data_IF_433533272168
#
_entry.id   IF_433533272168
#
_cell.length_a   1.000
_cell.length_b   1.000
_cell.length_c   1.000
_cell.angle_alpha   90.00
_cell.angle_beta   90.00
_cell.angle_gamma   90.00
#
_symmetry.space_group_name_H-M   'P 1'
#
loop_
_entity.id
_entity.type
_entity.pdbx_description
1 polymer ?
#
# COMPACT_ATOMS: atom_id res chain seq x y z
N UNK A 1 22.76 -2.80 -2.01
CA UNK A 1 22.40 -3.40 -3.01
C UNK A 1 22.21 -4.95 -3.18
N UNK A 2 21.16 -5.21 -2.10
CA UNK A 2 20.71 -6.81 -1.55
C UNK A 2 20.19 -7.71 -2.63
N UNK A 3 20.81 -8.20 -3.16
CA UNK A 3 20.60 -9.28 -4.46
C UNK A 3 19.26 -10.12 -3.78
N UNK A 4 19.32 -10.61 -2.44
CA UNK A 4 18.42 -11.29 -1.94
C UNK A 4 16.98 -10.76 -2.08
N UNK A 5 16.40 -9.12 -1.95
CA UNK A 5 15.73 -8.59 -2.22
C UNK A 5 15.03 -9.25 -3.35
N UNK A 6 15.53 -8.87 -4.58
CA UNK A 6 14.98 -9.93 -6.08
C UNK A 6 14.80 -11.35 -6.01
N UNK A 7 15.34 -11.90 -4.62
CA UNK A 7 14.59 -13.31 -4.45
C UNK A 7 13.15 -13.94 -4.37
N UNK A 8 12.36 -12.53 -3.62
CA UNK A 8 11.21 -12.55 -3.53
C UNK A 8 10.02 -11.87 -4.96
N UNK A 9 9.70 -13.08 -5.04
CA UNK A 9 8.93 -13.34 -6.79
C UNK A 9 8.01 -11.57 -7.14
N UNK A 10 7.36 -10.98 -5.38
CA UNK A 10 6.28 -10.01 -5.49
C UNK A 10 7.60 -8.59 -5.73
N UNK A 11 8.65 -8.72 -5.35
CA UNK A 11 9.35 -7.56 -5.07
C UNK A 11 10.38 -7.22 -6.02
N UNK A 12 10.70 -8.84 -6.69
CA UNK A 12 11.16 -8.61 -8.30
C UNK A 12 10.21 -8.04 -9.56
N UNK A 13 9.00 -8.59 -9.45
CA UNK A 13 7.82 -8.29 -10.78
C UNK A 13 7.37 -6.77 -10.59
N UNK A 14 8.08 -6.06 -9.58
CA UNK A 14 7.44 -4.95 -9.35
C UNK A 14 8.64 -3.78 -9.52
N UNK A 15 10.05 -4.69 -9.23
CA UNK A 15 11.23 -4.11 -9.95
C UNK A 15 11.41 -3.57 -10.94
N UNK A 16 11.07 -4.93 -11.82
CA UNK A 16 10.90 -5.04 -13.26
C UNK A 16 10.08 -4.36 -13.87
N UNK A 17 8.40 -3.88 -13.44
CA UNK A 17 7.92 -3.65 -13.89
C UNK A 17 8.29 -1.73 -13.65
N UNK A 18 8.78 -1.17 -12.98
CA UNK A 18 9.13 0.07 -12.15
C UNK A 18 10.52 0.40 -13.45
N UNK A 19 11.47 -0.83 -13.61
CA UNK A 19 12.43 -0.44 -14.32
C UNK A 19 11.79 0.05 -15.43
N UNK A 20 10.96 -0.83 -16.52
CA UNK A 20 10.49 -0.46 -17.76
C UNK A 20 9.69 0.91 -17.53
N UNK A 21 9.02 0.95 -16.73
CA UNK A 21 8.03 2.16 -17.21
C UNK A 21 8.47 3.92 -16.71
N UNK A 22 9.77 3.67 -15.19
CA UNK A 22 9.51 4.68 -14.97
C UNK A 22 11.60 5.24 -15.10
N UNK A 23 12.22 3.69 -15.23
CA UNK A 23 13.60 4.05 -15.67
C UNK A 23 14.44 3.39 -14.05
N UNK A 24 15.34 2.76 -14.27
CA UNK A 24 16.52 2.46 -13.47
C UNK A 24 16.59 3.53 -12.16
N UNK A 25 16.87 4.37 -12.26
CA UNK A 25 16.84 5.52 -11.15
C UNK A 25 15.38 5.07 -9.97
N UNK A 26 14.15 5.25 -10.59
CA UNK A 26 12.92 4.53 -9.47
C UNK A 26 13.19 3.41 -9.13
N UNK A 27 13.50 2.22 -10.29
CA UNK A 27 13.60 0.88 -9.96
C UNK A 27 14.57 0.95 -8.47
N UNK A 28 16.06 1.70 -8.56
CA UNK A 28 16.79 1.49 -7.84
C UNK A 28 16.26 2.03 -6.31
N UNK A 29 15.81 2.95 -6.54
CA UNK A 29 15.11 3.46 -5.36
C UNK A 29 14.14 2.82 -4.17
N UNK A 30 13.13 1.71 -5.43
CA UNK A 30 12.53 0.97 -5.15
C UNK A 30 13.49 0.05 -4.25
N UNK A 31 14.50 -0.44 -5.06
CA UNK A 31 15.61 -1.54 -4.25
C UNK A 31 16.26 -0.82 -3.08
N UNK A 32 17.06 0.77 -3.07
CA UNK A 32 16.85 1.46 -1.39
C UNK A 32 16.01 1.43 -0.37
N UNK A 33 14.66 1.52 -1.36
CA UNK A 33 13.56 1.26 0.15
C UNK A 33 13.15 0.29 0.89
N UNK A 34 13.76 -0.62 -0.01
CA UNK A 34 13.36 -2.29 0.54
C UNK A 34 14.90 -2.59 1.09
N UNK A 35 16.12 -2.34 0.97
CA UNK A 35 17.69 -2.85 1.29
C UNK A 35 17.66 -1.59 3.10
N UNK A 36 17.16 -0.86 2.58
CA UNK A 36 17.36 -0.02 4.06
C UNK A 36 16.51 -0.66 5.01
N UNK A 37 17.40 -0.95 6.08
CA UNK A 37 17.23 -1.35 7.59
C UNK A 37 16.01 0.30 8.14
N UNK A 38 15.49 -0.17 9.48
CA UNK A 38 14.14 0.65 9.22
C UNK A 38 13.98 2.51 9.43
N UNK A 39 13.32 2.59 8.27
CA UNK A 39 13.09 3.86 8.56
C UNK A 39 11.79 3.43 9.97
N UNK A 40 11.02 3.86 10.31
CA UNK A 40 9.92 3.91 11.24
C UNK A 40 8.64 3.56 10.64
N UNK A 41 8.52 3.11 9.37
CA UNK A 41 7.62 2.44 8.29
C UNK A 41 8.21 0.76 8.48
N UNK A 42 8.31 -0.16 9.49
CA UNK A 42 8.53 -1.33 10.00
C UNK A 42 7.40 -1.87 8.69
N UNK A 43 8.43 -2.58 7.25
CA UNK A 43 7.69 -3.29 6.38
C UNK A 43 7.09 -4.39 6.82
N UNK A 44 6.52 -5.06 7.90
CA UNK A 44 5.84 -5.94 8.44
C UNK A 44 4.99 -6.74 7.03
N UNK A 45 4.94 -8.55 7.45
CA UNK A 45 4.62 -8.97 6.00
C UNK A 45 3.26 -8.18 5.47
N UNK A 46 3.17 -8.47 4.10
CA UNK A 46 1.39 -8.29 3.89
C UNK A 46 0.15 -8.17 4.25
N UNK A 47 0.27 -9.02 5.02
CA UNK A 47 -0.35 -9.15 6.00
C UNK A 47 -1.16 -7.92 7.02
N UNK A 48 0.29 -7.63 7.44
CA UNK A 48 0.16 -6.56 8.47
C UNK A 48 -0.31 -5.02 7.76
N UNK A 49 0.38 -4.71 6.55
CA UNK A 49 -0.39 -3.84 6.04
C UNK A 49 -2.00 -3.84 5.65
N UNK A 50 -2.52 -4.82 5.23
CA UNK A 50 -3.36 -5.16 5.11
C UNK A 50 -4.71 -4.55 6.45
N UNK A 51 -3.24 -5.36 7.79
CA UNK A 51 -4.47 -5.33 9.07
C UNK A 51 -4.30 -3.83 9.14
N UNK A 52 -2.80 -3.10 8.99
CA UNK A 52 -3.02 -1.72 9.74
C UNK A 52 -4.41 -0.68 8.76
N UNK A 53 -4.17 -0.71 7.63
CA UNK A 53 -5.10 -0.52 6.63
C UNK A 53 -6.70 -1.31 7.00
N UNK A 54 -7.32 -1.55 7.53
CA UNK A 54 -8.20 -2.41 7.80
C UNK A 54 -8.65 -1.94 9.60
N UNK A 55 -7.23 -1.30 10.15
CA UNK A 55 -7.34 -0.95 11.61
C UNK A 55 -7.73 0.49 11.43
N UNK A 56 -6.67 0.80 10.78
CA UNK A 56 -7.30 2.85 10.24
C UNK A 56 -8.74 2.91 9.54
N UNK A 57 -9.12 2.13 9.22
CA UNK A 57 -10.84 2.06 8.35
C UNK A 57 -11.80 1.72 9.41
N UNK A 58 -11.29 0.93 10.63
CA UNK A 58 -11.85 0.48 11.71
C UNK A 58 -12.19 1.98 12.60
N UNK A 59 -10.91 2.92 12.44
CA UNK A 59 -10.96 3.94 13.42
C UNK A 59 -11.99 5.00 13.33
N UNK A 60 -11.49 5.08 11.53
CA UNK A 60 -12.12 6.28 10.82
C UNK A 60 -13.19 6.06 10.18
N UNK A 61 -13.32 5.11 10.18
CA UNK A 61 -14.96 4.64 9.28
C UNK A 61 -14.63 4.42 7.51
N UNK A 62 -14.49 5.55 7.22
CA UNK A 62 -14.25 6.04 5.85
C UNK A 62 -12.74 6.77 5.40
N UNK A 63 -11.80 6.33 4.64
CA UNK A 63 -10.75 7.00 4.12
C UNK A 63 -10.03 6.72 2.64
N UNK A 64 -10.08 7.77 2.04
CA UNK A 64 -9.12 8.03 0.96
C UNK A 64 -8.08 7.49 0.66
N UNK A 65 -7.08 7.08 -0.67
CA UNK A 65 -5.62 6.57 -0.55
C UNK A 65 -4.45 8.05 0.26
N UNK A 66 -5.01 9.37 0.43
CA UNK A 66 -4.22 10.32 0.10
C UNK A 66 -4.15 10.79 1.20
N UNK A 67 -5.58 10.05 2.60
CA UNK A 67 -5.47 10.63 3.99
C UNK A 67 -4.44 9.23 4.29
N UNK A 68 -4.65 7.90 3.84
CA UNK A 68 -4.45 7.03 4.49
C UNK A 68 -2.63 6.91 3.89
N UNK A 69 -2.59 7.71 2.96
CA UNK A 69 -0.71 7.73 2.63
C UNK A 69 -0.51 8.90 3.71
N UNK A 70 -1.12 10.05 4.07
CA UNK A 70 -0.99 10.84 5.08
C UNK A 70 -0.41 10.51 6.58
N UNK A 71 -1.78 9.79 7.07
CA UNK A 71 -1.59 8.77 8.42
C UNK A 71 -1.01 7.59 8.51
N UNK A 72 0.20 7.42 7.09
CA UNK A 72 0.61 6.32 7.40
C UNK A 72 2.61 6.78 7.01
N UNK A 73 1.99 8.55 6.96
CA UNK A 73 3.35 8.84 7.02
C UNK A 73 3.86 8.08 5.28
N UNK A 74 3.61 8.35 4.53
CA UNK A 74 3.82 7.40 2.70
C UNK A 74 3.26 8.53 2.08
N UNK A 75 5.46 9.44 2.36
CA UNK A 75 5.35 10.62 1.28
C UNK A 75 5.81 10.35 0.48
N UNK A 76 6.39 9.41 -0.36
CA UNK A 76 7.07 8.56 -1.31
C UNK A 76 6.23 8.23 -2.45
N UNK A 77 6.50 8.36 -3.81
CA UNK A 77 5.69 8.14 -5.02
C UNK A 77 5.22 6.46 -4.83
N UNK A 78 6.52 5.42 -4.71
CA UNK A 78 6.65 4.25 -4.38
C UNK A 78 5.45 3.95 -3.49
N UNK A 79 5.51 4.62 -2.33
CA UNK A 79 4.68 4.16 -0.92
C UNK A 79 3.20 4.25 -1.48
N UNK A 80 3.42 5.82 -1.87
CA UNK A 80 1.64 5.58 -2.46
C UNK A 80 1.35 4.81 -3.75
N UNK A 81 1.83 3.95 -4.70
CA UNK A 81 1.83 3.17 -5.11
C UNK A 81 1.64 1.54 -4.58
N UNK A 82 2.16 1.27 -3.11
CA UNK A 82 1.89 0.03 -2.66
C UNK A 82 0.38 0.28 -1.80
N UNK A 83 0.13 1.99 -1.30
CA UNK A 83 -0.68 1.76 -0.65
C UNK A 83 -2.35 1.75 -1.58
N UNK A 84 -2.11 1.57 -3.01
CA UNK A 84 -2.70 1.98 -4.08
C UNK A 84 -3.09 0.30 -4.24
N UNK A 85 -1.76 -0.62 -4.58
CA UNK A 85 -2.06 -1.79 -4.09
C UNK A 85 -2.19 -2.32 -3.52
N UNK A 86 -2.41 -2.29 -2.06
CA UNK A 86 -2.88 -2.45 -1.02
C UNK A 86 -4.74 -2.79 -0.95
N UNK A 87 -4.80 -1.65 -1.60
CA UNK A 87 -6.39 -1.70 -1.61
C UNK A 87 -6.82 -2.25 -2.52
N UNK A 88 -6.50 -2.50 -3.49
CA UNK A 88 -6.97 -3.38 -4.63
C UNK A 88 -7.15 -4.50 -4.55
N UNK A 89 -5.97 -5.46 -3.63
CA UNK A 89 -5.81 -6.36 -2.59
C UNK A 89 -6.65 -6.59 -2.08
N UNK A 90 -7.50 -5.97 -0.81
CA UNK A 90 -8.36 -5.57 -0.24
C UNK A 90 -9.62 -5.43 -0.82
N UNK A 91 -9.69 -4.82 -1.87
CA UNK A 91 -11.15 -5.07 -2.75
C UNK A 91 -11.39 -6.44 -3.40
N UNK A 92 -10.10 -6.65 -3.89
CA UNK A 92 -10.42 -8.18 -4.51
C UNK A 92 -10.67 -9.37 -3.48
N UNK A 93 -10.05 -8.84 -2.56
CA UNK A 93 -10.28 -10.06 -1.34
C UNK A 93 -11.87 -9.98 -0.32
N UNK A 94 -12.43 -9.00 -1.06
CA UNK A 94 -13.61 -8.63 -0.22
C UNK A 94 -13.91 -7.83 0.77
N UNK A 95 -12.84 -7.83 1.49
CA UNK A 95 -12.27 -7.06 2.53
C UNK A 95 -12.81 -5.52 2.85
N UNK A 96 -12.62 -5.24 1.79
CA UNK A 96 -12.71 -3.46 1.54
C UNK A 96 -13.29 -3.06 0.23
N UNK A 97 -14.86 -1.82 0.76
CA UNK A 97 -15.32 -1.94 -0.67
C UNK A 97 -15.14 -0.24 -0.60
N UNK A 98 -15.05 0.33 -2.16
CA UNK A 98 -14.99 1.80 -2.37
C UNK A 98 -16.25 2.08 -2.96
N UNK A 99 -16.43 3.55 -2.24
CA UNK A 99 -17.52 4.13 -2.98
C UNK A 99 -17.07 5.52 -3.71
N UNK A 100 -17.09 5.91 -4.34
CA UNK A 100 -17.37 7.13 -5.51
C UNK A 100 -17.68 8.09 -4.70
N UNK A 101 -17.01 9.06 -3.73
CA UNK A 101 -17.48 10.41 -3.61
C UNK A 101 -16.55 11.84 -4.91
N UNK A 102 -17.53 12.46 -4.75
CA UNK A 102 -16.88 13.56 -5.57
C UNK A 102 -15.88 12.53 -6.77
N UNK A 103 -14.68 13.24 -6.36
CA UNK A 103 -13.71 12.69 -7.00
C UNK A 103 -12.70 12.39 -6.92
N UNK A 104 -12.95 11.15 -5.53
CA UNK A 104 -12.06 11.28 -5.02
C UNK A 104 -12.34 9.37 -4.47
N UNK A 105 -12.18 7.91 -4.41
CA UNK A 105 -12.50 6.76 -4.28
C UNK A 105 -12.46 6.73 -2.79
N UNK A 106 -13.30 6.70 -2.17
CA UNK A 106 -13.37 6.56 -0.52
C UNK A 106 -13.53 5.19 -0.48
N UNK A 107 -12.55 4.42 0.80
CA UNK A 107 -12.77 3.20 1.02
C UNK A 107 -13.06 3.09 2.51
N UNK A 108 -13.76 1.76 2.48
CA UNK A 108 -14.63 0.96 3.88
C UNK A 108 -14.73 -0.22 3.85
N UNK A 109 -14.21 -0.70 5.40
CA UNK A 109 -14.32 -2.03 5.96
C UNK A 109 -15.93 -2.71 4.50
N UNK A 110 -15.85 -3.94 4.30
CA UNK A 110 -17.22 -4.20 3.80
C UNK A 110 -17.82 -4.83 5.16
N UNK A 111 -18.92 -4.94 5.60
CA UNK A 111 -19.63 -5.14 6.26
C UNK A 111 -19.99 -4.57 7.74
N UNK A 112 -19.53 -3.01 7.90
CA UNK A 112 -19.01 -1.89 8.80
C UNK A 112 -20.52 -1.26 8.36
N UNK A 113 -21.77 -2.13 8.08
CA UNK A 113 -23.19 -1.27 7.89
C UNK A 113 -24.45 -2.03 8.72
N UNK A 114 -24.10 -2.90 9.53
CA UNK A 114 -24.56 -3.26 10.79
C UNK A 114 -24.07 -3.09 12.28
N UNK A 115 -24.47 -1.93 12.60
CA UNK A 115 -24.78 -1.71 14.21
C UNK A 115 -25.72 -0.30 14.47
N UNK A 116 -27.17 -0.74 14.48
CA UNK A 116 -28.15 0.08 14.76
C UNK A 116 -27.86 0.73 16.18
#
# INVERSE_FOLDING_TARGET
MNAQLLQNPGVRSTYEHLMRSYGQAVATEYLKVMDSEPPKVVWRRENDWQARFCQLLKKHGSLTVPETCGRLNLSSQAQRHVAHNTYRALIAKGVVCRAKDRNLWRYRLTGEDESV
#
